data_IF_863874634282
#
_entry.id   IF_863874634282
#
_cell.length_a   1.000
_cell.length_b   1.000
_cell.length_c   1.000
_cell.angle_alpha   90.00
_cell.angle_beta   90.00
_cell.angle_gamma   90.00
#
_symmetry.space_group_name_H-M   'P 1'
#
loop_
_entity.id
_entity.type
_entity.pdbx_description
1 polymer ?
#
# COMPACT_ATOMS: atom_id res chain seq x y z
N UNK A 1 -22.23 -3.70 8.34
CA UNK A 1 -21.90 -3.97 6.78
C UNK A 1 -22.58 -4.75 6.31
N UNK A 2 -23.49 -5.92 6.26
CA UNK A 2 -23.83 -6.63 6.26
C UNK A 2 -25.75 -5.80 6.06
N UNK A 3 -26.11 -5.46 6.51
CA UNK A 3 -27.41 -4.23 6.78
C UNK A 3 -27.32 -3.11 5.63
N UNK A 4 -25.75 -2.76 5.72
CA UNK A 4 -25.80 -2.23 4.32
C UNK A 4 -26.00 -2.46 2.69
N UNK A 5 -25.30 -3.75 2.68
CA UNK A 5 -25.13 -4.15 1.99
C UNK A 5 -26.14 -4.74 1.49
N UNK A 6 -27.04 -5.31 2.08
CA UNK A 6 -28.36 -5.63 1.71
C UNK A 6 -29.25 -4.27 1.31
N UNK A 7 -29.47 -3.40 2.01
CA UNK A 7 -29.68 -1.97 1.46
C UNK A 7 -29.41 -1.19 0.10
N UNK A 8 -28.27 -1.42 -0.14
CA UNK A 8 -27.58 -1.34 -1.21
C UNK A 8 -28.18 -2.20 -2.85
N UNK A 9 -28.37 -3.63 -2.09
CA UNK A 9 -28.96 -4.26 -3.18
C UNK A 9 -30.38 -3.62 -3.66
N UNK A 10 -31.26 -3.48 -2.75
CA UNK A 10 -32.83 -3.00 -2.28
C UNK A 10 -33.09 -1.89 -3.44
N UNK A 11 -31.73 -1.23 -3.49
CA UNK A 11 -31.66 0.54 -4.14
C UNK A 11 -31.48 0.36 -5.34
N UNK A 12 -31.09 -1.11 -5.87
CA UNK A 12 -30.52 -0.98 -7.22
C UNK A 12 -32.08 -0.86 -8.66
N UNK A 13 -32.08 0.12 -8.69
CA UNK A 13 -33.61 0.45 -9.71
C UNK A 13 -32.96 0.17 -11.03
N UNK A 14 -34.33 0.22 -12.34
CA UNK A 14 -33.89 0.11 -13.33
C UNK A 14 -32.59 0.72 -14.19
N UNK A 15 -32.17 1.47 -13.70
CA UNK A 15 -31.20 3.06 -13.97
C UNK A 15 -30.12 2.51 -13.59
N UNK A 16 -29.86 1.75 -12.66
CA UNK A 16 -28.64 0.88 -12.27
C UNK A 16 -28.13 0.02 -12.56
N UNK A 17 -28.98 -0.99 -12.87
CA UNK A 17 -28.38 -2.21 -13.69
C UNK A 17 -27.96 -1.97 -14.84
N UNK A 18 -27.74 -1.00 -15.68
CA UNK A 18 -26.52 -0.75 -16.26
C UNK A 18 -25.17 -0.39 -16.47
N UNK A 19 -24.06 -0.77 -17.12
CA UNK A 19 -22.33 -0.36 -16.55
C UNK A 19 -22.47 0.48 -16.11
N UNK A 20 -22.99 1.69 -15.86
CA UNK A 20 -22.72 2.80 -14.78
C UNK A 20 -21.76 3.72 -15.18
N UNK A 21 -21.28 4.31 -14.75
CA UNK A 21 -19.95 5.72 -14.75
C UNK A 21 -18.29 4.93 -14.77
N UNK A 22 -18.09 5.22 -15.76
CA UNK A 22 -16.67 4.58 -15.99
C UNK A 22 -15.40 4.76 -14.62
N UNK A 23 -16.18 5.79 -13.58
CA UNK A 23 -15.47 6.12 -12.86
C UNK A 23 -15.88 5.72 -11.61
N UNK A 24 -16.68 5.15 -11.74
CA UNK A 24 -17.31 4.22 -10.44
C UNK A 24 -18.86 5.21 -9.89
N UNK A 25 -19.50 4.84 -8.96
CA UNK A 25 -20.80 5.81 -8.70
C UNK A 25 -20.27 7.00 -7.77
N UNK A 26 -21.19 7.76 -8.43
CA UNK A 26 -20.80 9.26 -7.63
C UNK A 26 -20.34 9.49 -6.04
N UNK A 27 -21.78 8.43 -5.54
CA UNK A 27 -22.02 9.21 -4.11
C UNK A 27 -20.73 8.40 -3.28
N UNK A 28 -20.00 7.44 -3.98
CA UNK A 28 -18.88 6.60 -3.20
C UNK A 28 -17.99 7.92 -4.35
N UNK A 29 -17.91 8.12 -4.44
CA UNK A 29 -16.59 9.21 -5.05
C UNK A 29 -16.62 10.92 -4.55
N UNK A 30 -17.97 11.02 -4.07
CA UNK A 30 -18.11 12.33 -3.44
C UNK A 30 -17.54 11.50 -2.23
N UNK A 31 -17.87 10.58 -1.13
CA UNK A 31 -17.73 10.27 -0.39
C UNK A 31 -16.13 10.36 0.46
N UNK A 32 -15.36 9.46 -0.37
CA UNK A 32 -13.71 9.08 -0.70
C UNK A 32 -13.15 10.28 -1.14
N UNK A 33 -13.78 11.63 -1.99
CA UNK A 33 -13.06 13.10 -2.19
C UNK A 33 -13.00 13.66 -1.04
N UNK A 34 -13.87 13.91 0.13
CA UNK A 34 -14.71 14.35 1.69
C UNK A 34 -13.69 13.67 2.42
N UNK A 35 -13.59 12.25 2.80
CA UNK A 35 -12.67 11.56 3.95
C UNK A 35 -11.41 11.99 3.74
N UNK A 36 -11.21 11.93 2.32
CA UNK A 36 -9.59 11.74 2.15
C UNK A 36 -9.08 13.50 1.99
N UNK A 37 -9.83 14.48 2.28
CA UNK A 37 -9.67 15.70 2.35
C UNK A 37 -8.94 16.36 3.62
N UNK A 38 -10.39 15.65 4.63
CA UNK A 38 -9.94 15.75 6.28
C UNK A 38 -9.08 15.04 6.77
N UNK A 39 -8.65 13.72 5.93
CA UNK A 39 -7.64 12.32 7.02
C UNK A 39 -6.46 12.68 5.96
N UNK A 40 -6.53 13.29 5.41
CA UNK A 40 -4.86 12.70 4.61
C UNK A 40 -4.66 14.21 3.69
N UNK A 41 -5.43 15.23 3.40
CA UNK A 41 -5.18 16.73 3.25
C UNK A 41 -4.93 16.55 1.40
N UNK A 42 -5.43 15.16 1.01
CA UNK A 42 -5.49 15.11 -0.34
C UNK A 42 -6.45 16.00 -1.10
N UNK A 43 -5.61 17.07 -1.79
CA UNK A 43 -6.28 18.35 -2.84
C UNK A 43 -7.09 17.30 -4.20
N UNK A 44 -8.58 17.01 -3.88
CA UNK A 44 -9.61 15.94 -4.89
C UNK A 44 -10.75 17.32 -4.68
N UNK A 45 -11.27 16.69 -5.81
CA UNK A 45 -12.74 16.49 -5.87
C UNK A 45 -13.57 15.37 -6.62
N UNK A 46 -14.70 15.10 -6.85
CA UNK A 46 -14.51 13.96 -6.75
C UNK A 46 -15.23 13.34 -8.48
N UNK A 47 -14.31 14.61 -9.02
CA UNK A 47 -14.41 14.15 -10.75
C UNK A 47 -12.90 13.81 -10.84
N UNK A 48 -12.34 13.76 -9.68
CA UNK A 48 -10.66 13.48 -10.07
C UNK A 48 -10.46 11.97 -9.27
N UNK A 49 -11.62 11.62 -9.08
CA UNK A 49 -11.70 9.90 -8.20
C UNK A 49 -12.39 8.82 -8.79
N UNK A 50 -11.86 8.04 -8.94
CA UNK A 50 -11.71 6.59 -9.72
C UNK A 50 -11.85 5.66 -8.41
N UNK A 51 -13.41 4.86 -8.65
CA UNK A 51 -13.37 3.62 -8.03
C UNK A 51 -12.61 2.41 -8.84
N UNK A 52 -11.94 1.73 -7.88
CA UNK A 52 -11.60 0.71 -8.67
C UNK A 52 -11.32 -0.48 -7.85
N UNK A 53 -10.84 -2.19 -8.62
CA UNK A 53 -10.89 -3.10 -8.22
C UNK A 53 -9.37 -3.68 -6.80
N UNK A 54 -9.24 -1.83 -6.50
CA UNK A 54 -8.46 -2.70 -5.90
C UNK A 54 -6.39 -1.95 -6.34
N UNK A 55 -5.87 -1.91 -5.53
CA UNK A 55 -4.02 -1.00 -5.92
C UNK A 55 -3.82 -1.88 -7.63
N UNK A 56 -3.61 -3.47 -7.46
CA UNK A 56 -3.82 -3.68 -8.72
C UNK A 56 -3.89 -3.44 -10.25
N UNK A 57 -5.74 -3.27 -9.63
CA UNK A 57 -6.03 -2.95 -10.73
C UNK A 57 -5.89 -1.21 -11.24
N UNK A 58 -5.58 -0.44 -9.97
CA UNK A 58 -5.20 0.54 -10.30
C UNK A 58 -4.06 1.26 -10.72
N UNK A 59 -3.18 0.65 -10.37
CA UNK A 59 -1.71 0.51 -11.13
C UNK A 59 -1.58 -0.26 -12.43
N UNK A 60 -2.58 -1.03 -12.88
CA UNK A 60 -2.70 -1.67 -14.23
C UNK A 60 -3.32 -0.46 -15.47
N UNK A 61 -4.31 0.20 -14.83
CA UNK A 61 -4.90 1.38 -15.32
C UNK A 61 -3.54 2.51 -15.58
N UNK A 62 -2.77 2.91 -14.51
CA UNK A 62 -2.02 4.11 -14.40
C UNK A 62 -0.98 3.50 -15.68
N UNK A 63 -0.06 2.18 -15.56
CA UNK A 63 0.91 1.88 -16.49
C UNK A 63 0.35 2.21 -17.81
N UNK A 64 -1.13 1.36 -18.14
CA UNK A 64 -1.46 1.33 -19.82
C UNK A 64 -2.02 2.86 -20.30
N UNK A 65 -1.96 4.01 -19.21
CA UNK A 65 -2.44 5.01 -19.79
C UNK A 65 -0.92 5.82 -20.02
N UNK A 66 -0.46 6.12 -19.09
CA UNK A 66 0.43 7.19 -18.68
C UNK A 66 2.18 6.22 -19.25
N UNK A 67 2.47 5.29 -19.44
CA UNK A 67 3.62 5.02 -20.19
C UNK A 67 3.71 3.84 -21.40
N UNK A 68 4.40 3.85 -21.91
CA UNK A 68 4.63 3.14 -23.76
C UNK A 68 5.49 1.80 -23.19
N UNK A 69 5.61 0.78 -23.69
CA UNK A 69 6.27 -0.09 -23.61
C UNK A 69 7.73 0.15 -23.94
N UNK A 70 8.36 -0.52 -23.19
CA UNK A 70 10.49 -0.09 -21.89
C UNK A 70 10.54 1.34 -22.01
N UNK A 71 9.42 1.95 -21.43
CA UNK A 71 9.64 3.05 -20.51
C UNK A 71 10.12 2.63 -18.90
N UNK A 72 11.01 3.80 -18.66
CA UNK A 72 11.11 3.22 -17.22
C UNK A 72 9.97 4.04 -16.08
N UNK A 73 10.57 2.82 -15.37
CA UNK A 73 9.54 2.90 -14.09
C UNK A 73 10.39 2.41 -13.00
N UNK A 74 10.80 3.95 -11.76
CA UNK A 74 11.06 3.67 -10.74
C UNK A 74 10.46 2.82 -9.56
N UNK A 75 10.95 1.72 -8.98
CA UNK A 75 10.24 1.27 -7.71
C UNK A 75 10.96 1.33 -6.19
N UNK A 76 10.55 1.29 -5.38
CA UNK A 76 10.97 0.76 -4.21
C UNK A 76 11.69 0.04 -3.89
N UNK A 77 13.17 -0.76 -3.70
CA UNK A 77 13.77 -1.81 -3.60
C UNK A 77 14.48 -1.84 -1.81
N UNK A 78 14.20 -2.57 -1.01
CA UNK A 78 13.20 -3.63 -1.41
C UNK A 78 11.47 -3.06 -1.58
N UNK A 79 10.69 -3.58 -1.97
CA UNK A 79 9.46 -2.74 -2.58
C UNK A 79 7.80 -3.68 -2.52
N UNK A 80 7.05 -3.27 -2.96
CA UNK A 80 5.98 -4.20 -3.35
C UNK A 80 5.78 -5.24 -4.36
N UNK A 81 5.42 -6.36 -4.26
CA UNK A 81 5.91 -7.03 -5.37
C UNK A 81 4.92 -7.07 -6.72
N UNK A 82 3.46 -6.50 -5.84
CA UNK A 82 2.32 -6.53 -6.68
C UNK A 82 2.56 -5.26 -7.71
N UNK A 83 3.41 -3.88 -7.21
CA UNK A 83 3.80 -2.96 -8.03
C UNK A 83 4.46 -3.46 -8.83
N UNK A 84 5.82 -4.26 -9.07
CA UNK A 84 6.65 -4.55 -9.47
C UNK A 84 5.50 -6.01 -10.80
N UNK A 85 4.75 -6.83 -10.87
CA UNK A 85 3.97 -7.27 -11.42
C UNK A 85 3.25 -6.59 -12.21
N UNK A 86 2.55 -5.12 -11.88
CA UNK A 86 1.85 -4.69 -12.76
C UNK A 86 2.45 -3.89 -13.54
N UNK A 87 3.96 -3.21 -13.41
CA UNK A 87 4.45 -2.73 -14.50
C UNK A 87 5.64 -3.24 -15.38
N UNK A 88 6.06 -4.65 -15.02
CA UNK A 88 6.36 -6.01 -15.66
C UNK A 88 5.38 -6.20 -16.74
N UNK A 89 4.11 -6.44 -16.45
CA UNK A 89 3.22 -6.41 -17.25
C UNK A 89 2.61 -5.88 -18.53
N UNK A 90 3.24 -4.75 -17.52
CA UNK A 90 2.94 -3.26 -19.08
C UNK A 90 4.57 -2.99 -19.75
N UNK A 91 5.03 -4.29 -19.48
CA UNK A 91 6.61 -4.28 -20.36
C UNK A 91 7.45 -3.00 -20.25
N UNK A 92 7.14 -2.57 -18.93
CA UNK A 92 8.05 -1.12 -18.37
C UNK A 92 9.65 -1.72 -18.09
N UNK A 93 9.92 -1.36 -18.03
CA UNK A 93 11.72 -1.17 -17.62
C UNK A 93 11.94 -0.56 -16.10
N UNK A 94 12.20 -1.56 -15.56
CA UNK A 94 12.12 -1.52 -13.88
C UNK A 94 13.74 -1.18 -13.27
N UNK A 95 13.69 0.20 -12.55
CA UNK A 95 14.98 0.64 -11.95
C UNK A 95 14.44 0.32 -10.47
N UNK A 96 15.13 -0.17 -9.60
CA UNK A 96 15.52 -0.43 -8.38
C UNK A 96 15.83 0.93 -7.70
N UNK A 97 15.11 1.77 -7.09
CA UNK A 97 15.65 2.52 -6.47
C UNK A 97 15.85 2.00 -4.94
N UNK A 98 16.99 2.43 -4.00
CA UNK A 98 16.99 2.27 -2.49
C UNK A 98 16.48 2.93 -1.96
N UNK A 99 15.96 1.93 -0.31
CA UNK A 99 14.47 2.42 0.51
C UNK A 99 16.43 3.11 1.59
N UNK A 100 16.08 4.14 2.23
CA UNK A 100 16.62 4.25 3.43
C UNK A 100 15.72 4.61 4.82
N UNK A 101 16.32 5.19 5.70
CA UNK A 101 15.36 5.48 6.79
C UNK A 101 14.35 6.38 6.60
N UNK A 102 14.39 7.83 5.44
CA UNK A 102 13.56 8.69 4.93
C UNK A 102 12.60 8.27 3.93
N UNK A 103 12.67 6.82 3.50
CA UNK A 103 12.05 6.25 2.34
C UNK A 103 12.88 6.02 1.23
N UNK A 104 12.30 6.22 -0.36
CA UNK A 104 12.73 5.86 -1.63
C UNK A 104 14.15 7.18 -1.51
N UNK A 105 15.50 6.48 -1.93
CA UNK A 105 16.26 7.39 -1.85
C UNK A 105 17.13 7.16 -3.29
N UNK A 106 16.23 8.17 -4.37
CA UNK A 106 17.04 8.47 -6.01
C UNK A 106 18.33 9.16 -5.81
N UNK A 107 19.55 9.20 -6.23
CA UNK A 107 20.71 9.74 -6.33
C UNK A 107 20.23 10.72 -7.43
N UNK A 108 21.67 11.70 -7.69
CA UNK A 108 21.20 12.93 -9.04
C UNK A 108 21.79 11.88 -10.39
N UNK A 109 22.52 10.51 -10.45
CA UNK A 109 22.63 10.11 -11.11
C UNK A 109 21.48 9.41 -11.93
N UNK A 110 21.01 8.59 -11.09
CA UNK A 110 19.52 8.00 -11.25
C UNK A 110 18.37 8.95 -12.01
N UNK A 111 18.25 9.81 -11.72
CA UNK A 111 17.71 11.13 -12.81
C UNK A 111 18.22 11.15 -14.12
N UNK A 112 19.46 11.44 -14.08
CA UNK A 112 20.44 11.40 -15.36
C UNK A 112 20.17 10.53 -16.10
N UNK A 113 20.77 9.45 -15.24
CA UNK A 113 21.02 7.76 -16.59
C UNK A 113 19.65 7.21 -16.83
N UNK A 114 18.79 7.30 -15.76
CA UNK A 114 17.67 6.54 -15.97
C UNK A 114 16.58 7.19 -15.36
N UNK A 115 16.00 8.49 -16.37
CA UNK A 115 14.99 9.22 -15.95
C UNK A 115 13.66 8.84 -15.72
N UNK A 116 13.22 8.52 -14.90
CA UNK A 116 11.59 7.84 -14.73
C UNK A 116 10.46 8.02 -15.75
N UNK A 117 9.59 7.87 -16.18
CA UNK A 117 8.13 7.74 -16.80
C UNK A 117 7.28 7.86 -15.60
N UNK A 118 7.19 6.35 -14.10
CA UNK A 118 6.73 6.14 -13.48
C UNK A 118 7.47 6.34 -12.13
N UNK A 119 7.12 6.59 -10.75
CA UNK A 119 7.23 6.63 -9.62
C UNK A 119 6.96 5.56 -8.83
N UNK A 120 6.94 4.57 -8.02
CA UNK A 120 6.16 4.20 -7.63
C UNK A 120 7.01 4.26 -6.02
N UNK A 121 5.90 4.96 -5.04
CA UNK A 121 6.43 5.01 -3.77
C UNK A 121 5.14 4.64 -2.63
N UNK A 122 5.50 4.10 -1.37
CA UNK A 122 4.50 3.68 -0.10
C UNK A 122 5.14 5.04 0.90
N UNK A 123 4.79 6.13 0.77
CA UNK A 123 5.58 7.01 1.49
C UNK A 123 5.18 7.38 3.12
N UNK A 124 3.53 6.61 3.42
CA UNK A 124 3.48 6.74 4.16
C UNK A 124 3.96 5.72 5.91
N UNK A 125 4.52 4.47 5.10
CA UNK A 125 4.69 3.66 5.27
C UNK A 125 5.02 2.43 4.28
N UNK A 126 6.53 2.34 4.02
CA UNK A 126 7.16 2.07 3.33
C UNK A 126 7.05 0.35 3.33
N UNK A 127 6.82 -0.44 2.28
CA UNK A 127 6.35 -1.52 1.97
C UNK A 127 7.56 -2.16 1.35
N UNK A 128 8.30 -3.41 2.41
CA UNK A 128 7.90 -3.88 3.68
C UNK A 128 8.74 -3.25 4.63
N UNK A 129 9.75 -1.92 4.61
CA UNK A 129 10.48 -2.06 5.93
C UNK A 129 10.02 -1.19 6.80
N UNK A 130 8.64 -0.32 6.63
CA UNK A 130 8.05 0.16 7.62
C UNK A 130 8.68 1.79 7.63
N UNK A 131 9.90 1.95 6.59
CA UNK A 131 10.27 3.38 7.03
C UNK A 131 9.12 4.07 6.75
N UNK A 132 9.41 5.88 7.16
CA UNK A 132 8.28 6.79 6.70
C UNK A 132 9.00 7.95 5.55
N UNK A 133 9.06 8.35 4.53
CA UNK A 133 9.09 9.25 3.82
C UNK A 133 9.03 10.59 4.64
N UNK A 134 10.60 11.20 4.71
CA UNK A 134 10.50 12.58 5.73
C UNK A 134 9.49 13.39 4.62
N UNK A 135 9.47 14.25 5.91
CA UNK A 135 8.75 16.11 4.94
C UNK A 135 9.64 16.99 3.89
N UNK A 136 11.07 16.27 4.22
CA UNK A 136 12.26 17.14 3.17
C UNK A 136 11.98 16.54 2.14
N UNK A 137 11.88 14.85 1.87
CA UNK A 137 12.11 14.31 0.85
C UNK A 137 10.55 14.29 0.05
N UNK A 138 9.64 14.84 0.61
CA UNK A 138 8.20 14.39 -0.37
C UNK A 138 8.35 15.96 -1.44
N UNK A 139 8.23 16.80 -0.58
CA UNK A 139 8.76 17.88 -1.55
C UNK A 139 9.89 18.30 -2.89
N UNK A 140 10.72 17.78 -2.94
CA UNK A 140 11.95 17.37 -2.93
C UNK A 140 11.64 16.35 -4.65
N UNK A 141 11.25 15.06 -4.19
CA UNK A 141 10.77 14.26 -4.95
C UNK A 141 9.60 14.64 -6.29
N UNK A 142 8.70 15.75 -5.69
CA UNK A 142 7.45 16.06 -6.17
C UNK A 142 8.35 17.27 -7.88
N UNK A 143 9.34 18.07 -6.88
CA UNK A 143 10.10 19.13 -8.38
C UNK A 143 10.54 18.47 -8.89
N UNK A 144 11.82 17.28 -8.36
CA UNK A 144 12.54 16.36 -9.76
C UNK A 144 11.64 15.69 -10.42
N UNK A 145 10.72 15.31 -10.23
CA UNK A 145 9.37 14.28 -10.84
C UNK A 145 8.79 15.10 -12.10
N UNK A 146 8.50 16.48 -11.55
CA UNK A 146 7.99 17.30 -12.31
C UNK A 146 9.32 17.92 -13.49
N UNK A 147 10.18 18.16 -13.22
CA UNK A 147 11.35 18.35 -14.01
C UNK A 147 11.57 17.36 -15.29
N UNK A 148 11.51 16.17 -14.54
CA UNK A 148 11.67 14.46 -15.14
C UNK A 148 10.43 14.45 -16.65
N UNK A 149 9.20 15.42 -16.13
CA UNK A 149 8.23 14.71 -16.87
C UNK A 149 7.33 13.77 -16.35
N UNK A 150 7.59 12.96 -15.07
CA UNK A 150 7.63 11.90 -14.67
C UNK A 150 6.09 12.39 -13.66
N UNK A 151 5.47 10.66 -13.46
CA UNK A 151 4.01 10.68 -12.82
C UNK A 151 4.78 10.07 -10.92
N UNK A 152 4.10 10.48 -9.86
CA UNK A 152 4.31 9.82 -8.93
C UNK A 152 2.97 8.76 -8.32
N UNK A 153 3.30 7.34 -8.48
CA UNK A 153 2.15 6.86 -7.74
C UNK A 153 2.41 6.75 -6.48
N UNK A 154 1.39 7.08 -5.56
CA UNK A 154 1.61 6.81 -4.48
C UNK A 154 1.10 6.20 -3.70
N UNK A 155 1.14 5.06 -3.28
CA UNK A 155 0.08 4.13 -2.93
C UNK A 155 0.03 4.01 -1.24
N UNK A 156 -0.67 4.27 -0.90
CA UNK A 156 -1.41 4.49 0.48
C UNK A 156 -1.65 3.76 0.71
N UNK A 157 -1.61 2.51 1.85
CA UNK A 157 -2.49 1.12 1.67
C UNK A 157 -2.93 0.71 3.77
N UNK A 158 -2.06 1.83 4.03
CA UNK A 158 -2.19 1.20 5.63
C UNK A 158 -2.11 2.71 6.47
N UNK A 159 -1.99 3.84 6.16
CA UNK A 159 -1.74 4.93 6.63
C UNK A 159 -2.38 5.31 7.63
N UNK A 160 -3.87 4.58 7.62
CA UNK A 160 -5.35 5.51 8.97
C UNK A 160 -5.06 4.37 10.13
N UNK A 161 -4.04 3.39 9.86
CA UNK A 161 -3.04 2.64 11.60
C UNK A 161 -1.86 3.31 11.86
N UNK A 162 -1.88 4.49 11.95
CA UNK A 162 -0.55 5.61 12.56
C UNK A 162 -0.56 4.53 14.06
N UNK A 163 0.57 4.39 15.03
CA UNK A 163 0.32 4.47 15.84
C UNK A 163 0.91 5.19 16.77
N UNK A 164 1.84 6.16 15.96
CA UNK A 164 2.84 6.72 16.91
C UNK A 164 3.14 8.28 15.90
N UNK A 165 2.89 9.36 16.70
CA UNK A 165 3.01 10.50 15.87
C UNK A 165 1.90 11.08 15.65
N UNK A 166 1.90 12.61 14.78
CA UNK A 166 0.48 12.99 14.04
C UNK A 166 0.44 12.52 13.02
N UNK A 167 -1.06 12.39 12.26
CA UNK A 167 -0.90 11.99 11.07
C UNK A 167 0.08 12.84 10.02
N UNK A 168 0.33 11.71 9.04
CA UNK A 168 1.23 12.83 8.11
C UNK A 168 0.02 13.30 6.66
N UNK A 169 0.47 14.10 6.20
CA UNK A 169 -0.29 14.14 4.99
C UNK A 169 0.20 13.67 3.47
N UNK A 170 -0.35 13.25 2.59
CA UNK A 170 0.00 12.63 1.48
C UNK A 170 0.49 13.73 0.80
N UNK A 171 1.24 12.94 0.13
CA UNK A 171 2.16 13.73 -0.89
C UNK A 171 1.47 14.76 -2.14
N UNK A 172 0.48 13.91 -2.76
CA UNK A 172 -0.69 14.41 -3.63
C UNK A 172 -1.33 15.82 -3.07
N UNK A 173 -1.05 15.98 -1.92
CA UNK A 173 -1.68 17.58 -1.05
C UNK A 173 -0.80 18.25 -0.81
N UNK A 174 0.70 18.24 -1.15
CA UNK A 174 1.76 19.19 -0.70
C UNK A 174 1.62 20.28 -1.50
N UNK A 175 1.76 20.14 -2.74
CA UNK A 175 1.46 21.39 -4.29
C UNK A 175 0.45 21.22 -4.79
N UNK A 176 -0.14 22.32 -5.00
CA UNK A 176 -0.90 22.10 -6.13
C UNK A 176 -0.54 21.60 -7.67
N UNK A 177 -1.41 21.18 -8.28
CA UNK A 177 -0.80 20.55 -9.71
C UNK A 177 0.27 19.47 -9.53
N UNK A 178 0.45 18.90 -8.26
CA UNK A 178 1.22 17.92 -8.11
C UNK A 178 1.77 16.78 -9.20
N UNK A 179 2.45 16.49 -9.48
CA UNK A 179 2.44 15.12 -10.61
C UNK A 179 2.00 13.84 -9.95
N UNK A 180 1.35 13.47 -8.85
CA UNK A 180 1.28 12.60 -8.35
C UNK A 180 -0.40 12.02 -8.72
N UNK A 181 -0.04 10.61 -8.58
CA UNK A 181 -1.61 9.92 -8.72
C UNK A 181 -1.56 9.04 -6.95
N UNK A 182 -2.81 9.49 -6.42
CA UNK A 182 -2.73 8.79 -5.24
C UNK A 182 -3.69 7.41 -5.25
N UNK A 183 -3.04 6.52 -4.58
CA UNK A 183 -3.82 5.03 -4.57
C UNK A 183 -4.23 4.67 -3.42
N UNK A 184 -5.23 4.85 -2.96
CA UNK A 184 -6.03 4.30 -1.49
C UNK A 184 -6.89 2.28 -1.88
N UNK A 185 -7.09 1.83 -0.85
CA UNK A 185 -7.54 0.78 -1.00
C UNK A 185 -8.44 0.38 0.64
N UNK A 186 -9.93 -0.07 0.07
CA UNK A 186 -10.64 -0.61 1.32
C UNK A 186 -10.02 -2.09 1.86
N UNK A 187 -9.03 -2.76 1.07
CA UNK A 187 -8.94 -3.93 1.70
C UNK A 187 -8.38 -4.14 2.73
N UNK A 188 -7.45 -3.31 2.91
CA UNK A 188 -6.53 -3.03 4.51
C UNK A 188 -7.75 -2.77 5.49
N UNK A 189 -8.41 -1.73 5.03
CA UNK A 189 -9.35 -0.76 6.01
C UNK A 189 -10.60 -1.39 6.30
N UNK A 190 -11.06 -2.58 5.74
CA UNK A 190 -12.26 -3.38 5.95
C UNK A 190 -11.89 -4.88 5.96
N UNK A 191 -11.75 -5.60 4.64
CA UNK A 191 -11.14 -7.02 4.11
C UNK A 191 -11.13 -7.14 2.88
N UNK A 192 -9.94 -7.80 2.39
CA UNK A 192 -9.60 -8.34 1.22
C UNK A 192 -10.92 -8.52 0.08
N UNK A 193 -11.90 -9.28 0.82
CA UNK A 193 -12.60 -10.11 -0.63
C UNK A 193 -13.46 -8.93 -1.06
N UNK A 194 -13.52 -7.85 -0.46
CA UNK A 194 -14.87 -6.45 -0.65
C UNK A 194 -13.93 -6.06 -2.16
N UNK A 195 -12.27 -6.25 -2.68
CA UNK A 195 -12.24 -5.78 -3.77
C UNK A 195 -12.63 -4.35 -4.40
N UNK A 196 -12.81 -3.00 -3.34
CA UNK A 196 -12.84 -1.94 -3.51
C UNK A 196 -11.61 -1.21 -3.41
N UNK A 197 -10.89 -0.38 -4.38
CA UNK A 197 -10.03 0.67 -4.26
C UNK A 197 -10.57 2.20 -4.53
N UNK A 198 -9.34 3.00 -4.81
CA UNK A 198 -9.79 3.96 -5.63
C UNK A 198 -8.71 4.79 -5.58
N UNK A 199 -8.47 5.35 -6.67
CA UNK A 199 -7.36 6.26 -7.33
C UNK A 199 -7.82 7.52 -7.33
N UNK A 200 -6.84 8.99 -6.69
CA UNK A 200 -7.59 10.48 -7.40
C UNK A 200 -6.01 10.91 -8.27
N UNK A 201 -6.74 11.71 -9.28
CA UNK A 201 -5.54 11.89 -10.41
C UNK A 201 -5.62 13.40 -10.43
N UNK A 202 -4.93 13.74 -10.95
CA UNK A 202 -4.16 14.99 -11.61
C UNK A 202 -5.55 15.53 -12.37
N UNK A 203 -6.49 16.44 -12.52
CA UNK A 203 -6.99 17.13 -13.51
C UNK A 203 -7.10 16.21 -14.89
N UNK A 204 -5.69 16.76 -15.56
CA UNK A 204 -5.19 16.66 -16.63
C UNK A 204 -5.28 14.93 -17.23
N UNK A 205 -5.36 14.02 -16.35
CA UNK A 205 -5.29 12.76 -16.19
C UNK A 205 -6.15 12.37 -16.23
N UNK A 206 -7.64 13.03 -15.97
CA UNK A 206 -9.14 12.14 -15.80
C UNK A 206 -9.31 11.74 -17.39
N UNK A 207 -9.34 12.38 -18.52
CA UNK A 207 -9.76 12.02 -19.44
C UNK A 207 -9.29 11.60 -20.51
N UNK A 208 -7.99 11.12 -20.46
CA UNK A 208 -7.43 9.77 -20.43
C UNK A 208 -7.57 8.55 -19.65
N UNK A 209 -7.72 8.79 -18.41
CA UNK A 209 -8.06 7.32 -17.62
C UNK A 209 -9.06 6.94 -17.91
N UNK A 210 -10.31 8.09 -17.86
CA UNK A 210 -11.44 7.89 -18.75
C UNK A 210 -11.52 6.47 -19.67
N UNK A 211 -10.84 6.90 -20.81
CA UNK A 211 -10.86 6.38 -22.12
C UNK A 211 -10.33 5.45 -21.77
N UNK A 212 -9.18 4.61 -20.48
CA UNK A 212 -8.78 3.42 -20.91
C UNK A 212 -9.37 2.53 -19.74
N UNK A 213 -10.41 3.09 -18.49
CA UNK A 213 -11.37 2.60 -17.89
C UNK A 213 -12.38 2.16 -18.96
N UNK A 214 -12.68 2.52 -19.82
CA UNK A 214 -13.46 2.47 -20.54
C UNK A 214 -13.64 1.26 -21.45
N UNK A 215 -12.25 1.41 -22.15
CA UNK A 215 -11.86 -0.20 -22.98
C UNK A 215 -11.99 -1.08 -21.90
N UNK A 216 -11.26 -1.56 -20.87
CA UNK A 216 -11.25 -2.10 -20.19
C UNK A 216 -12.34 -2.78 -19.57
N UNK A 217 -13.44 -2.01 -19.19
CA UNK A 217 -14.92 -2.31 -19.00
C UNK A 217 -14.81 -2.47 -17.53
N UNK A 218 -13.99 -1.88 -16.83
CA UNK A 218 -14.00 -1.73 -15.32
C UNK A 218 -15.16 -1.11 -14.80
N UNK A 219 -15.89 -1.63 -14.68
CA UNK A 219 -17.75 -1.53 -14.10
C UNK A 219 -18.41 -2.51 -13.25
N UNK A 220 -19.09 -1.97 -12.28
CA UNK A 220 -19.72 -2.85 -11.64
C UNK A 220 -19.85 -3.11 -10.00
N UNK A 221 -20.71 -3.16 -9.69
CA UNK A 221 -20.49 -3.64 -7.77
C UNK A 221 -21.16 -1.88 -7.66
N UNK A 222 -22.16 -2.01 -7.73
CA UNK A 222 -23.37 -0.48 -7.88
C UNK A 222 -23.75 -1.03 -6.30
N UNK A 223 -23.65 -2.39 -6.30
CA UNK A 223 -24.51 -2.38 -4.76
C UNK A 223 -23.66 -2.10 -3.11
N UNK A 224 -22.40 -2.47 -3.72
CA UNK A 224 -21.20 -2.60 -3.11
C UNK A 224 -20.55 -0.82 -2.58
N UNK A 225 -20.91 -0.73 -4.18
CA UNK A 225 -20.38 0.89 -3.43
C UNK A 225 -21.36 1.90 -3.01
N UNK A 226 -22.63 1.96 -3.30
CA UNK A 226 -23.36 2.37 -2.72
C UNK A 226 -23.34 2.17 -0.88
N UNK A 227 -23.36 0.44 -0.25
CA UNK A 227 -23.27 0.51 0.51
C UNK A 227 -21.94 1.06 1.07
N UNK A 228 -21.33 1.33 0.48
CA UNK A 228 -19.64 1.92 1.19
C UNK A 228 -20.00 3.33 1.18
N UNK A 229 -20.50 4.14 0.20
CA UNK A 229 -20.63 5.17 0.40
C UNK A 229 -21.49 5.42 1.46
N UNK A 230 -22.88 5.04 1.87
CA UNK A 230 -23.44 5.70 3.18
C UNK A 230 -22.92 4.85 4.33
N UNK A 231 -21.81 3.50 4.50
CA UNK A 231 -20.71 3.48 5.16
C UNK A 231 -19.72 4.76 6.16
N UNK A 232 -19.34 5.43 5.06
CA UNK A 232 -18.86 6.16 4.99
C UNK A 232 -19.28 7.81 5.85
N UNK A 233 -20.47 7.78 5.05
CA UNK A 233 -21.47 9.12 5.28
C UNK A 233 -21.84 9.21 6.76
N UNK A 234 -22.21 7.82 7.18
CA UNK A 234 -23.44 7.81 8.20
C UNK A 234 -21.81 7.48 9.52
N UNK A 235 -20.86 7.93 9.07
CA UNK A 235 -19.45 7.74 10.05
C UNK A 235 -18.99 6.25 10.90
N UNK A 236 -20.09 5.36 9.99
CA UNK A 236 -19.82 4.59 10.56
C UNK A 236 -18.00 3.95 10.13
N UNK A 237 -17.37 4.27 9.13
CA UNK A 237 -16.10 3.87 8.71
C UNK A 237 -15.63 4.58 9.18
N UNK A 238 -15.48 5.96 9.88
CA UNK A 238 -14.49 6.37 11.32
C UNK A 238 -14.66 5.68 12.52
N UNK A 239 -15.74 5.01 12.63
CA UNK A 239 -15.83 4.64 13.96
C UNK A 239 -14.98 2.92 13.82
N UNK A 240 -15.04 2.30 12.44
CA UNK A 240 -14.56 1.37 12.39
C UNK A 240 -12.91 1.73 12.61
N UNK A 241 -12.44 2.57 11.56
CA UNK A 241 -10.64 2.95 11.96
C UNK A 241 -10.49 3.35 13.20
N UNK A 242 -11.07 3.79 14.16
CA UNK A 242 -10.82 4.01 15.36
C UNK A 242 -10.51 2.71 16.25
N UNK A 243 -11.81 1.62 16.31
CA UNK A 243 -11.68 1.00 16.72
C UNK A 243 -10.49 -0.37 16.18
N UNK A 244 -10.20 -0.36 14.61
CA UNK A 244 -9.00 -1.18 14.49
C UNK A 244 -7.66 -0.33 14.85
N UNK A 245 -7.37 0.79 14.74
CA UNK A 245 -6.04 1.22 15.36
C UNK A 245 -6.11 1.03 16.82
N UNK A 246 -7.06 0.71 17.24
CA UNK A 246 -6.88 0.52 18.94
C UNK A 246 -6.42 -1.07 18.94
N UNK A 247 -7.26 -1.97 18.16
CA UNK A 247 -6.94 -3.50 18.23
C UNK A 247 -5.54 -4.17 17.22
N UNK A 248 -5.47 -3.03 16.36
CA UNK A 248 -3.94 -3.26 15.68
C UNK A 248 -2.91 -2.82 16.97
N UNK A 249 -2.44 -1.56 17.46
CA UNK A 249 -1.84 -1.09 18.75
C UNK A 249 -1.96 -2.16 19.34
N UNK A 250 -3.14 -2.48 20.21
CA UNK A 250 -2.35 -3.68 21.09
C UNK A 250 -1.54 -5.14 20.56
N UNK A 251 -2.10 -5.59 19.60
CA UNK A 251 -1.12 -6.53 18.38
C UNK A 251 0.14 -6.19 18.36
N UNK A 252 0.60 -5.61 18.01
CA UNK A 252 2.32 -4.51 17.83
C UNK A 252 2.14 -4.54 18.77
N UNK A 253 2.38 -4.18 19.96
CA UNK A 253 2.72 -4.15 21.21
C UNK A 253 3.13 -5.44 21.70
N UNK A 254 2.12 -6.36 21.53
CA UNK A 254 2.34 -7.53 22.02
C UNK A 254 3.50 -8.54 21.30
N UNK A 255 3.24 -7.79 19.86
CA UNK A 255 4.68 -8.73 19.21
C UNK A 255 5.89 -8.03 19.55
N UNK A 256 5.74 -6.74 19.68
CA UNK A 256 7.17 -6.51 20.00
C UNK A 256 7.93 -7.15 21.40
N UNK A 257 7.15 -6.75 22.53
CA UNK A 257 7.12 -7.71 23.56
C UNK A 257 7.65 -8.68 23.63
N UNK A 258 6.86 -9.97 22.70
CA UNK A 258 7.40 -11.20 22.60
C UNK A 258 8.73 -11.21 21.83
N UNK A 259 8.87 -10.25 20.76
CA UNK A 259 10.25 -10.04 19.94
C UNK A 259 11.47 -9.53 20.91
N UNK A 260 10.96 -8.85 21.73
CA UNK A 260 12.35 -8.16 22.87
C UNK A 260 12.51 -9.47 23.95
N UNK A 261 11.37 -10.36 23.97
CA UNK A 261 11.93 -11.55 25.12
C UNK A 261 12.56 -12.72 24.85
N UNK A 262 11.95 -13.13 23.57
CA UNK A 262 12.46 -14.42 22.71
C UNK A 262 13.44 -14.36 21.94
N UNK A 263 13.44 -13.06 21.12
CA UNK A 263 14.70 -13.03 19.70
C UNK A 263 15.24 -12.12 20.29
N UNK A 264 15.49 -11.67 21.03
CA UNK A 264 16.73 -10.16 21.77
C UNK A 264 17.74 -11.31 20.85
N UNK A 265 19.17 -10.34 20.49
CA UNK A 265 19.96 -10.98 20.30
C UNK A 265 20.06 -11.60 18.63
N UNK A 266 18.90 -12.25 18.14
CA UNK A 266 18.83 -12.47 17.17
C UNK A 266 18.17 -12.10 15.88
N UNK A 267 17.07 -10.78 15.84
CA UNK A 267 16.51 -9.93 15.17
C UNK A 267 16.63 -8.49 15.22
N UNK A 268 16.67 -7.97 14.61
CA UNK A 268 16.79 -6.64 14.43
C UNK A 268 15.19 -5.65 13.97
N UNK A 269 14.38 -5.05 14.97
CA UNK A 269 13.15 -4.75 14.20
C UNK A 269 13.25 -3.55 13.79
N UNK A 270 12.42 -3.35 12.71
CA UNK A 270 12.16 -1.90 11.84
C UNK A 270 10.62 -1.71 11.57
N UNK A 271 10.20 -0.59 12.00
CA UNK A 271 8.87 0.12 11.56
C UNK A 271 8.33 -0.20 12.91
N UNK A 272 6.88 -0.21 13.01
CA UNK A 272 6.50 -0.16 13.76
C UNK A 272 5.26 1.64 14.16
N UNK A 273 5.99 2.01 13.33
CA UNK A 273 5.06 3.65 13.95
C UNK A 273 4.09 3.53 12.81
N UNK A 274 3.51 2.49 12.30
CA UNK A 274 2.12 2.29 11.67
C UNK A 274 1.69 1.32 10.94
N UNK A 275 0.75 0.86 10.26
CA UNK A 275 0.79 0.21 9.47
C UNK A 275 -0.17 -1.18 10.05
N UNK A 276 0.30 -2.78 9.95
CA UNK A 276 0.40 -3.79 10.06
C UNK A 276 1.06 -5.20 10.11
N UNK A 277 2.11 -5.00 10.22
CA UNK A 277 3.46 -5.39 10.09
C UNK A 277 4.72 -4.45 10.63
N UNK A 278 5.26 -5.61 11.06
CA UNK A 278 7.00 -4.89 11.14
C UNK A 278 7.87 -5.92 10.88
N UNK A 279 8.82 -5.38 10.32
CA UNK A 279 9.91 -5.95 9.29
C UNK A 279 11.14 -6.13 10.60
N UNK A 280 11.65 -7.66 10.27
CA UNK A 280 12.92 -8.10 11.76
C UNK A 280 13.43 -8.41 10.65
N UNK A 281 14.48 -8.36 10.54
CA UNK A 281 16.03 -8.52 10.18
C UNK A 281 16.76 -9.72 10.91
N UNK A 282 17.41 -10.81 10.35
CA UNK A 282 18.06 -12.02 10.99
C UNK A 282 19.45 -11.25 11.08
N UNK A 283 19.84 -11.44 12.30
CA UNK A 283 21.16 -10.65 12.58
C UNK A 283 22.48 -12.39 12.81
N UNK A 284 22.17 -13.30 12.13
CA UNK A 284 22.35 -14.91 12.10
C UNK A 284 22.24 -14.89 10.84
N UNK A 285 23.46 -15.55 10.40
CA UNK A 285 23.73 -15.81 8.70
C UNK A 285 22.92 -17.06 8.12
N UNK A 286 21.60 -16.90 8.71
CA UNK A 286 20.70 -17.98 8.19
C UNK A 286 20.07 -17.61 7.20
N UNK A 287 19.40 -18.11 5.71
CA UNK A 287 18.73 -17.63 5.08
C UNK A 287 17.27 -17.53 5.00
N UNK A 288 16.99 -16.32 5.08
CA UNK A 288 15.31 -15.97 5.66
C UNK A 288 14.40 -16.92 4.51
N UNK A 289 14.73 -17.21 3.79
CA UNK A 289 14.13 -18.12 2.47
C UNK A 289 14.07 -19.39 3.45
N UNK A 290 14.85 -20.03 3.77
CA UNK A 290 15.23 -21.64 4.65
C UNK A 290 13.87 -20.99 5.87
N UNK A 291 14.66 -20.14 6.89
CA UNK A 291 13.68 -20.08 7.69
C UNK A 291 12.05 -19.80 7.07
N UNK A 292 11.58 -19.04 6.60
CA UNK A 292 10.48 -19.30 5.54
C UNK A 292 9.80 -20.13 5.93
N UNK A 293 10.59 -21.64 5.20
CA UNK A 293 10.28 -22.74 4.82
C UNK A 293 10.23 -23.73 5.88
N UNK A 294 11.10 -23.25 6.44
CA UNK A 294 10.78 -24.02 7.86
C UNK A 294 9.70 -23.40 8.71
N UNK A 295 9.26 -22.39 8.99
CA UNK A 295 8.19 -22.14 9.42
C UNK A 295 6.93 -22.59 9.02
N UNK A 296 6.89 -23.26 7.79
CA UNK A 296 5.35 -23.59 6.78
C UNK A 296 5.23 -25.03 7.54
N UNK A 297 6.53 -25.98 7.83
CA UNK A 297 5.83 -26.90 8.07
C UNK A 297 5.70 -26.97 9.75
N UNK A 298 5.59 -25.93 10.52
CA UNK A 298 5.27 -25.30 12.05
C UNK A 298 3.53 -24.56 11.90
N UNK A 299 3.07 -24.73 10.48
CA UNK A 299 2.29 -24.12 10.69
C UNK A 299 1.93 -22.17 10.56
N UNK A 300 3.47 -21.79 10.36
CA UNK A 300 3.39 -20.70 10.24
C UNK A 300 3.94 -20.09 9.11
N UNK A 301 3.33 -18.71 8.49
CA UNK A 301 3.75 -18.34 7.50
C UNK A 301 4.66 -16.94 7.32
N UNK A 302 5.71 -17.15 7.50
CA UNK A 302 6.43 -15.54 7.55
C UNK A 302 7.71 -15.65 6.50
N UNK A 303 7.27 -14.38 5.78
CA UNK A 303 7.41 -13.52 4.68
C UNK A 303 8.88 -13.57 4.72
N UNK A 304 9.53 -13.92 3.36
CA UNK A 304 10.70 -13.49 4.17
C UNK A 304 11.20 -11.92 3.27
N UNK A 305 11.98 -11.48 3.87
CA UNK A 305 12.32 -10.11 2.67
C UNK A 305 13.11 -9.59 2.41
N UNK A 306 14.32 -10.71 1.73
CA UNK A 306 14.74 -10.68 0.39
C UNK A 306 14.06 -11.09 -0.88
N UNK A 307 12.78 -11.56 -0.83
CA UNK A 307 11.95 -11.61 -1.84
C UNK A 307 11.58 -10.27 -2.43
N UNK A 308 11.54 -9.36 -1.56
CA UNK A 308 10.41 -7.87 -2.00
C UNK A 308 11.95 -7.33 -2.57
N UNK A 309 13.38 -7.70 -2.65
CA UNK A 309 14.15 -7.21 -3.53
C UNK A 309 13.77 -7.24 -4.78
N UNK A 310 14.17 -7.28 -6.05
CA UNK A 310 14.56 -7.02 -7.24
C UNK A 310 15.50 -8.40 -7.52
N UNK A 311 15.27 -9.20 -8.35
CA UNK A 311 16.43 -10.14 -8.95
C UNK A 311 17.76 -9.28 -9.01
N UNK A 312 18.72 -9.84 -8.46
CA UNK A 312 20.26 -9.28 -8.98
C UNK A 312 20.48 -8.38 -8.05
N UNK A 313 19.78 -7.70 -7.14
CA UNK A 313 19.91 -6.48 -6.79
C UNK A 313 20.26 -7.03 -5.14
N UNK A 314 20.87 -6.14 -4.01
CA UNK A 314 21.65 -6.34 -2.54
C UNK A 314 20.64 -7.29 -2.09
N UNK A 315 20.42 -8.53 -1.89
CA UNK A 315 19.48 -9.28 -1.37
C UNK A 315 20.09 -9.98 0.23
N UNK A 316 21.55 -9.83 0.45
CA UNK A 316 22.33 -9.92 1.41
C UNK A 316 21.89 -9.14 2.06
N UNK A 317 21.86 -8.10 2.05
CA UNK A 317 21.11 -6.78 2.98
C UNK A 317 20.05 -6.83 3.67
N UNK A 318 19.01 -6.96 2.96
CA UNK A 318 17.69 -7.56 3.33
C UNK A 318 17.41 -9.27 3.29
N UNK A 319 18.40 -10.04 4.54
CA UNK A 319 18.10 -10.99 5.23
C UNK A 319 17.05 -10.87 6.30
N UNK A 320 16.01 -11.17 6.29
CA UNK A 320 15.11 -11.21 7.38
C UNK A 320 13.62 -11.39 7.37
N UNK A 321 12.48 -11.03 7.84
CA UNK A 321 11.24 -11.38 7.73
C UNK A 321 10.05 -10.72 8.22
N UNK A 322 9.09 -10.38 7.19
CA UNK A 322 8.08 -9.66 7.60
C UNK A 322 6.45 -10.39 8.20
N UNK A 323 6.77 -9.35 9.39
CA UNK A 323 5.44 -10.21 10.38
C UNK A 323 4.27 -9.48 10.33
N UNK A 324 3.29 -10.00 10.17
CA UNK A 324 2.16 -8.99 9.87
C UNK A 324 1.38 -9.74 11.35
N UNK A 325 0.89 -8.11 12.18
CA UNK A 325 0.32 -8.59 13.36
C UNK A 325 -1.51 -8.36 12.91
N UNK A 326 -1.75 -8.10 11.98
CA UNK A 326 -3.21 -8.04 11.36
C UNK A 326 -4.48 -8.91 11.69
N UNK A 327 -3.73 -10.11 11.89
CA UNK A 327 -4.76 -11.20 11.91
C UNK A 327 -4.47 -12.18 12.93
N UNK A 328 -3.60 -12.05 13.99
CA UNK A 328 -3.28 -12.74 15.17
C UNK A 328 -3.66 -12.05 16.18
N UNK A 329 -3.79 -12.66 17.06
CA UNK A 329 -4.76 -12.36 18.61
C UNK A 329 -3.28 -12.37 19.55
N UNK A 330 -3.62 -10.91 20.14
CA UNK A 330 -2.48 -10.12 20.69
C UNK A 330 -2.30 -11.44 21.94
N UNK A 331 -2.67 -12.24 22.64
CA UNK A 331 -2.98 -13.13 23.62
C UNK A 331 -1.89 -14.30 23.02
N UNK A 332 -1.92 -14.56 21.41
CA UNK A 332 -1.45 -15.78 20.96
C UNK A 332 0.20 -15.29 20.31
N UNK A 333 0.47 -14.05 20.54
CA UNK A 333 1.96 -13.58 20.13
C UNK A 333 3.14 -14.80 21.01
N UNK A 334 2.87 -13.98 21.84
CA UNK A 334 3.81 -14.57 22.84
C UNK A 334 4.34 -16.34 22.29
N UNK A 335 3.55 -16.99 22.65
CA UNK A 335 3.71 -18.55 21.80
C UNK A 335 4.00 -18.81 20.71
N UNK A 336 3.58 -17.52 19.79
CA UNK A 336 4.06 -17.44 18.10
C UNK A 336 5.05 -17.18 17.82
N UNK A 337 6.16 -16.09 18.40
CA UNK A 337 7.44 -15.92 18.45
C UNK A 337 8.86 -17.00 19.26
N UNK A 338 7.55 -17.65 20.23
CA UNK A 338 8.70 -18.84 20.54
C UNK A 338 8.89 -19.97 19.86
N UNK A 339 7.80 -20.37 18.93
CA UNK A 339 8.04 -21.03 17.77
C UNK A 339 9.12 -20.90 17.07
N UNK A 340 8.69 -19.73 16.75
CA UNK A 340 9.70 -18.54 15.08
C UNK A 340 10.74 -18.83 15.86
N UNK A 341 11.22 -18.51 17.11
CA UNK A 341 13.04 -18.62 18.26
C UNK A 341 13.54 -20.08 17.63
N UNK A 342 12.42 -21.30 17.85
CA UNK A 342 12.68 -22.51 17.77
C UNK A 342 13.10 -22.83 16.67
N UNK A 343 12.29 -22.51 15.52
CA UNK A 343 12.13 -22.37 13.85
C UNK A 343 14.02 -22.14 13.31
N UNK A 344 14.26 -20.60 13.82
CA UNK A 344 15.30 -20.12 13.79
C UNK A 344 16.40 -20.66 14.18
N UNK A 345 16.58 -21.01 15.44
CA UNK A 345 17.59 -22.03 15.61
C UNK A 345 17.72 -23.59 14.84
N UNK A 346 16.55 -24.24 14.84
CA UNK A 346 17.09 -25.57 14.06
C UNK A 346 17.35 -25.31 12.58
N UNK A 347 17.20 -23.87 11.92
CA UNK A 347 17.89 -23.78 10.82
C UNK A 347 19.29 -23.28 10.81
N UNK A 348 19.74 -23.00 12.07
CA UNK A 348 21.08 -22.67 12.36
C UNK A 348 21.89 -23.32 12.23
N UNK A 349 21.26 -24.61 12.82
CA UNK A 349 22.14 -26.15 13.26
C UNK A 349 22.57 -26.02 14.61
#
# INVERSE_FOLDING_TARGET
MAPLMERGWRRIGPGQMGYGPVEGNVALRQAVAEYLRVSRGVRCDATQVFITDGTQNSLDMCARTLADAGDTAWIENPGYYGARAALQAADMRLIPISVDVDGLAPREEDWRDTPPRLIYITPSHQYPLGAVMSLERRPSLIQHARAAGAWIIEDDYDSEFRHTGAPLSAVQGLTENAPVIYLGTFSKMLFPALRLGYMVVPPALVPPLKKTAGALMLRGRVAEQLALAEFIEAGHFTRHLRRMRRLYGERRDALQAAIERHLDGIVTVSGGAGGMHLSARLDAPVPDTEVSRAARAHGMVLRPLSRFCLPGTLTAQYNGLVLGYGNVPAEAMDGLVKRMRDVIESVRG
#
